data_IF_018382951665
#
_entry.id   IF_018382951665
#
_cell.length_a   1.000
_cell.length_b   1.000
_cell.length_c   1.000
_cell.angle_alpha   90.00
_cell.angle_beta   90.00
_cell.angle_gamma   90.00
#
_symmetry.space_group_name_H-M   'P 1'
#
loop_
_entity.id
_entity.type
_entity.pdbx_description
1 polymer ?
#
# COMPACT_ATOMS: atom_id res chain seq x y z
N UNK A 1 -20.07 5.55 31.17
CA UNK A 1 -19.08 4.59 31.48
C UNK A 1 -17.37 5.28 31.59
N UNK A 2 -16.70 5.50 32.55
CA UNK A 2 -15.52 6.17 32.65
C UNK A 2 -14.46 6.13 31.66
N UNK A 3 -14.37 7.57 31.12
CA UNK A 3 -13.24 7.66 29.58
C UNK A 3 -12.18 7.64 30.25
N UNK A 4 -11.43 6.36 30.85
CA UNK A 4 -10.33 6.65 30.79
C UNK A 4 -9.31 6.52 29.64
N UNK A 5 -8.27 6.84 29.00
CA UNK A 5 -7.29 7.03 28.13
C UNK A 5 -6.49 5.72 28.10
N UNK A 6 -6.06 5.43 29.39
CA UNK A 6 -5.11 4.19 29.56
C UNK A 6 -6.07 3.63 30.71
N UNK A 7 -5.02 1.86 30.84
CA UNK A 7 -5.79 1.50 31.80
C UNK A 7 -5.07 1.88 33.16
N UNK A 8 -5.81 2.20 34.41
CA UNK A 8 -5.70 2.87 35.35
C UNK A 8 -4.71 1.95 36.52
N UNK A 9 -4.64 0.47 36.11
CA UNK A 9 -3.84 -0.14 36.41
C UNK A 9 -2.80 -0.55 36.58
N UNK A 10 -1.98 -0.22 35.23
CA UNK A 10 -0.95 0.01 34.83
C UNK A 10 -0.24 1.16 35.11
N UNK A 11 -0.79 2.18 35.17
CA UNK A 11 0.06 3.17 35.63
C UNK A 11 0.17 3.58 37.18
N UNK A 12 -1.02 2.42 37.78
CA UNK A 12 -0.02 2.44 39.04
C UNK A 12 0.62 1.47 39.30
N UNK A 13 0.60 0.54 38.74
CA UNK A 13 2.02 -0.70 39.05
C UNK A 13 3.32 0.50 38.30
N UNK A 14 2.99 1.02 37.18
CA UNK A 14 4.28 1.41 36.87
C UNK A 14 4.75 2.17 37.66
N UNK A 15 4.13 3.57 38.21
CA UNK A 15 4.67 4.08 38.78
C UNK A 15 5.22 3.26 40.82
N UNK A 16 4.64 2.44 41.08
CA UNK A 16 5.01 1.38 42.45
C UNK A 16 6.57 0.83 42.11
N UNK A 17 6.11 0.41 40.97
CA UNK A 17 7.76 -0.07 40.51
C UNK A 17 8.84 0.75 40.28
N UNK A 18 8.62 2.02 39.57
CA UNK A 18 9.17 2.90 39.40
C UNK A 18 10.24 3.65 40.77
N UNK A 19 9.51 3.29 41.81
CA UNK A 19 9.85 3.82 42.81
C UNK A 19 10.22 2.71 43.91
N UNK A 20 9.40 1.20 43.68
CA UNK A 20 10.49 0.62 44.65
C UNK A 20 11.49 -0.15 44.05
N UNK A 21 12.25 0.61 42.53
CA UNK A 21 13.65 0.20 41.80
C UNK A 21 14.69 1.39 41.56
N UNK A 22 14.05 2.36 42.30
CA UNK A 22 15.13 4.03 41.96
C UNK A 22 15.99 3.53 42.32
N UNK A 23 16.68 2.94 43.30
CA UNK A 23 17.96 3.32 43.67
C UNK A 23 18.05 2.48 42.69
N UNK A 24 18.10 1.07 42.01
CA UNK A 24 18.75 0.30 41.34
C UNK A 24 18.97 0.62 39.71
N UNK A 25 17.71 1.83 39.43
CA UNK A 25 17.73 2.33 38.48
C UNK A 25 18.47 2.95 38.51
N UNK A 26 18.81 4.01 39.77
CA UNK A 26 20.14 5.42 39.68
C UNK A 26 21.54 4.67 39.52
N UNK A 27 21.33 3.42 40.19
CA UNK A 27 23.12 2.62 40.60
C UNK A 27 23.43 2.17 38.96
N UNK A 28 22.60 1.91 38.00
CA UNK A 28 22.68 1.58 36.89
C UNK A 28 23.11 2.62 35.62
N UNK A 29 22.54 3.86 35.87
CA UNK A 29 22.32 4.95 35.20
C UNK A 29 23.92 5.63 35.66
N UNK A 30 24.16 5.23 36.67
CA UNK A 30 25.68 5.71 37.06
C UNK A 30 26.28 4.94 36.90
N UNK A 31 26.55 3.93 36.27
CA UNK A 31 27.39 2.43 36.16
C UNK A 31 28.06 2.00 37.27
N UNK A 32 27.10 1.82 38.40
CA UNK A 32 27.73 1.24 39.64
C UNK A 32 27.08 -0.39 39.71
N UNK A 33 25.83 -0.52 39.19
CA UNK A 33 25.30 -1.72 39.32
C UNK A 33 24.56 -1.93 38.05
N UNK A 34 24.90 -3.57 37.54
CA UNK A 34 24.17 -3.71 36.28
C UNK A 34 22.94 -4.32 36.26
N UNK A 35 21.70 -3.60 35.75
CA UNK A 35 20.77 -4.53 35.83
C UNK A 35 20.81 -5.83 35.36
N UNK A 36 19.42 -6.50 36.55
CA UNK A 36 19.57 -7.98 36.21
C UNK A 36 18.98 -8.36 35.31
N UNK A 37 19.58 -9.33 34.43
CA UNK A 37 19.06 -9.72 32.87
C UNK A 37 18.79 -11.43 32.95
N UNK A 38 18.03 -11.54 32.36
CA UNK A 38 17.49 -12.91 32.15
C UNK A 38 18.73 -14.06 31.51
N UNK A 39 18.74 -14.87 31.76
CA UNK A 39 19.58 -16.06 30.75
C UNK A 39 18.59 -17.21 30.26
N UNK A 40 19.15 -16.91 28.96
CA UNK A 40 18.62 -18.16 27.64
C UNK A 40 18.54 -19.55 28.71
N UNK A 41 17.22 -20.55 28.89
CA UNK A 41 17.38 -21.75 29.19
C UNK A 41 18.07 -22.67 27.91
N UNK A 42 18.99 -24.04 28.94
CA UNK A 42 18.89 -24.73 28.47
C UNK A 42 18.47 -25.47 27.06
N UNK A 43 18.23 -25.48 25.91
CA UNK A 43 17.33 -26.45 24.85
C UNK A 43 17.14 -25.25 24.35
N UNK A 44 16.91 -24.07 24.34
CA UNK A 44 16.41 -22.88 23.93
C UNK A 44 17.31 -22.52 22.73
N UNK A 45 16.51 -22.37 21.67
CA UNK A 45 17.03 -21.86 20.25
C UNK A 45 16.95 -20.77 19.56
N UNK A 46 17.09 -20.20 18.94
CA UNK A 46 16.97 -19.06 17.66
C UNK A 46 16.89 -19.31 16.62
N UNK A 47 15.45 -19.76 15.97
CA UNK A 47 14.46 -19.45 14.79
C UNK A 47 14.24 -18.48 13.84
N UNK A 48 14.55 -18.11 12.59
CA UNK A 48 13.81 -16.95 11.71
C UNK A 48 12.81 -17.95 11.19
N UNK A 49 11.67 -17.27 11.37
CA UNK A 49 10.31 -17.80 10.88
C UNK A 49 9.96 -16.47 9.89
N UNK A 50 8.26 -17.38 9.33
CA UNK A 50 7.71 -16.12 8.60
C UNK A 50 7.01 -15.62 9.36
N UNK A 51 6.51 -14.23 9.71
CA UNK A 51 5.50 -13.64 10.18
C UNK A 51 4.00 -14.01 9.84
N UNK A 52 3.53 -14.33 8.46
CA UNK A 52 2.38 -15.00 8.48
C UNK A 52 2.21 -16.09 8.23
N UNK A 53 2.90 -17.02 8.12
CA UNK A 53 2.78 -18.71 8.33
C UNK A 53 3.24 -19.36 9.63
N UNK A 54 4.07 -18.82 10.21
CA UNK A 54 4.80 -19.22 11.05
C UNK A 54 6.13 -20.55 10.71
N UNK A 55 5.98 -20.67 9.49
CA UNK A 55 7.36 -21.85 9.27
C UNK A 55 8.64 -21.04 8.94
N UNK A 56 9.44 -21.42 8.57
CA UNK A 56 10.66 -21.56 7.96
C UNK A 56 10.70 -20.78 7.16
N UNK A 57 11.58 -19.18 7.36
CA UNK A 57 11.87 -18.21 6.08
C UNK A 57 12.50 -18.41 5.05
N UNK A 58 11.71 -18.27 3.84
CA UNK A 58 12.48 -18.24 2.31
C UNK A 58 12.51 -16.83 2.05
N UNK A 59 13.21 -17.16 0.81
CA UNK A 59 13.19 -15.78 -0.06
C UNK A 59 11.95 -15.09 -0.39
N UNK A 60 10.77 -15.82 -0.71
CA UNK A 60 9.69 -15.42 -0.92
C UNK A 60 8.86 -14.51 -0.05
N UNK A 61 9.57 -14.73 0.95
CA UNK A 61 9.23 -13.98 2.40
C UNK A 61 9.54 -12.44 2.51
N UNK A 62 10.66 -12.65 2.00
CA UNK A 62 11.47 -11.27 1.79
C UNK A 62 10.77 -10.08 0.69
N UNK A 63 10.39 -10.68 -0.06
CA UNK A 63 9.63 -10.44 -1.83
C UNK A 63 8.51 -9.46 -1.64
N UNK A 64 8.33 -10.10 -0.28
CA UNK A 64 6.33 -9.37 0.14
C UNK A 64 6.33 -7.46 0.03
N UNK A 65 5.10 -7.08 -0.44
CA UNK A 65 4.61 -5.82 -1.12
C UNK A 65 4.66 -4.83 0.57
N UNK A 66 4.72 -5.66 1.42
CA UNK A 66 4.68 -5.21 3.35
C UNK A 66 5.98 -4.93 3.67
N UNK A 67 7.32 -5.47 2.44
CA UNK A 67 8.46 -5.82 3.27
C UNK A 67 9.17 -6.76 4.03
N UNK A 68 10.17 -6.80 4.18
CA UNK A 68 10.64 -8.01 4.76
C UNK A 68 9.79 -9.10 6.16
N UNK A 69 9.38 -9.90 5.92
CA UNK A 69 8.23 -10.77 6.41
C UNK A 69 8.80 -11.88 7.43
N UNK A 70 10.30 -12.06 7.47
CA UNK A 70 11.55 -12.53 8.73
C UNK A 70 10.69 -12.06 9.97
N UNK A 71 11.13 -12.83 11.07
CA UNK A 71 10.83 -13.03 12.36
C UNK A 71 12.01 -13.75 13.01
N UNK A 72 12.60 -13.20 13.97
CA UNK A 72 13.24 -14.71 14.64
C UNK A 72 12.40 -14.58 16.07
N UNK A 73 12.41 -15.40 16.71
CA UNK A 73 11.92 -16.24 17.60
C UNK A 73 13.06 -16.93 18.60
N UNK A 74 12.33 -17.24 20.08
CA UNK A 74 12.97 -18.45 20.57
C UNK A 74 11.45 -19.34 20.81
N UNK A 75 12.47 -20.92 20.63
CA UNK A 75 11.68 -22.25 20.67
C UNK A 75 12.81 -23.11 21.43
N UNK A 76 12.10 -24.56 21.22
CA UNK A 76 13.15 -25.43 21.96
C UNK A 76 13.38 -26.21 20.80
N UNK A 77 14.67 -26.93 20.84
CA UNK A 77 14.52 -27.87 19.35
C UNK A 77 13.55 -28.31 18.95
N UNK A 78 12.51 -29.22 19.73
CA UNK A 78 11.52 -29.70 19.23
C UNK A 78 9.90 -29.20 18.49
N UNK A 79 10.39 -27.94 18.79
CA UNK A 79 9.07 -26.62 18.38
C UNK A 79 9.51 -25.72 17.39
N UNK A 80 10.61 -26.21 16.84
CA UNK A 80 11.10 -25.03 15.76
C UNK A 80 10.51 -25.55 14.43
N UNK A 81 9.88 -24.25 13.87
CA UNK A 81 9.83 -24.37 12.38
C UNK A 81 10.70 -25.32 11.90
N UNK A 82 10.60 -26.58 11.13
CA UNK A 82 11.08 -27.27 10.00
C UNK A 82 10.53 -27.27 8.80
N UNK A 83 9.60 -27.36 8.19
CA UNK A 83 8.96 -27.08 7.04
C UNK A 83 8.84 -25.46 6.58
N UNK A 84 9.48 -25.37 5.67
CA UNK A 84 9.47 -24.24 4.49
C UNK A 84 8.01 -23.17 4.39
N UNK A 85 8.03 -21.94 4.30
CA UNK A 85 6.73 -21.38 4.06
C UNK A 85 6.43 -21.48 2.84
N UNK A 86 5.50 -21.84 2.44
CA UNK A 86 4.61 -22.06 1.55
C UNK A 86 3.54 -21.27 0.84
N UNK A 87 3.39 -20.51 2.08
CA UNK A 87 1.99 -19.56 1.84
C UNK A 87 2.39 -18.18 1.04
N UNK A 88 3.82 -17.72 0.61
CA UNK A 88 4.33 -16.41 -0.01
C UNK A 88 4.59 -17.44 -1.38
N UNK A 89 3.89 -16.68 -2.71
CA UNK A 89 3.71 -16.98 -3.55
C UNK A 89 4.89 -15.72 -4.80
N UNK A 90 5.86 -16.16 -5.52
CA UNK A 90 6.58 -15.25 -6.04
C UNK A 90 5.31 -14.88 -7.15
N UNK A 91 5.60 -13.68 -7.69
CA UNK A 91 5.01 -13.19 -9.04
C UNK A 91 5.75 -12.09 -9.74
N UNK A 92 5.55 -12.35 -10.98
CA UNK A 92 6.20 -11.53 -11.79
C UNK A 92 4.67 -9.93 -11.97
N UNK A 93 5.66 -8.85 -11.57
CA UNK A 93 5.16 -7.97 -11.26
C UNK A 93 5.47 -6.34 -12.13
N UNK A 94 4.82 -5.79 -13.03
CA UNK A 94 5.27 -4.70 -13.96
C UNK A 94 5.14 -3.47 -13.29
N UNK A 95 6.29 -2.85 -13.12
CA UNK A 95 6.70 -1.64 -12.13
C UNK A 95 5.82 -0.54 -12.88
N UNK A 96 5.62 -0.11 -13.62
CA UNK A 96 5.40 0.86 -14.75
C UNK A 96 3.75 0.92 -14.56
N UNK A 97 3.31 -0.33 -15.08
CA UNK A 97 1.65 -0.08 -14.96
C UNK A 97 1.30 -0.22 -13.24
N UNK A 98 2.23 -0.84 -12.41
CA UNK A 98 2.11 -1.32 -10.90
C UNK A 98 0.82 -2.75 -11.52
N UNK A 99 0.88 -3.74 -11.46
CA UNK A 99 -0.16 -4.83 -11.46
C UNK A 99 0.97 -6.29 -11.34
N UNK A 100 0.22 -7.12 -11.55
CA UNK A 100 0.55 -8.71 -11.76
C UNK A 100 0.85 -8.56 -13.51
N UNK A 101 2.29 -8.77 -13.60
CA UNK A 101 2.44 -8.73 -14.89
C UNK A 101 2.02 -9.76 -15.84
N UNK A 102 1.32 -9.66 -17.49
CA UNK A 102 0.97 -10.36 -18.38
C UNK A 102 2.03 -10.64 -19.02
N UNK A 103 2.10 -11.80 -19.93
CA UNK A 103 3.07 -11.88 -20.54
C UNK A 103 3.08 -11.04 -22.03
N UNK A 104 2.76 -10.04 -22.18
CA UNK A 104 3.09 -8.61 -22.76
C UNK A 104 3.38 -7.39 -22.22
N UNK A 105 3.90 -7.83 -21.38
CA UNK A 105 4.39 -6.92 -20.14
C UNK A 105 6.12 -6.68 -20.28
N UNK A 106 6.60 -5.93 -20.76
CA UNK A 106 7.90 -5.14 -21.37
C UNK A 106 8.78 -6.00 -19.75
N UNK A 107 9.88 -6.91 -20.21
CA UNK A 107 10.35 -7.34 -19.29
C UNK A 107 11.75 -6.58 -18.36
N UNK A 108 11.97 -5.45 -19.25
CA UNK A 108 12.54 -4.38 -18.66
C UNK A 108 12.00 -3.74 -17.60
N UNK A 109 10.63 -3.52 -17.62
CA UNK A 109 9.73 -3.26 -16.11
C UNK A 109 8.97 -3.83 -14.95
N UNK A 110 9.74 -5.30 -15.56
CA UNK A 110 9.53 -6.86 -14.61
C UNK A 110 9.81 -7.11 -13.62
N UNK A 111 9.50 -6.90 -12.58
CA UNK A 111 10.06 -7.40 -11.12
C UNK A 111 9.80 -8.55 -10.47
N UNK A 112 10.16 -8.87 -9.37
CA UNK A 112 9.73 -10.01 -8.32
C UNK A 112 8.95 -9.07 -7.17
N UNK A 113 7.95 -9.67 -6.79
CA UNK A 113 7.23 -9.80 -5.46
C UNK A 113 6.52 -11.12 -5.15
N UNK A 114 6.44 -11.21 -3.72
CA UNK A 114 5.61 -12.25 -3.38
C UNK A 114 4.07 -11.80 -2.94
N UNK A 115 3.27 -12.69 -3.12
CA UNK A 115 1.91 -12.34 -2.46
C UNK A 115 1.50 -13.62 -1.79
N UNK A 116 0.35 -13.62 -0.47
CA UNK A 116 -0.16 -14.73 0.10
C UNK A 116 -1.07 -14.95 -0.33
N UNK A 117 -0.73 -16.79 -0.54
CA UNK A 117 -1.71 -17.56 -0.96
C UNK A 117 -2.79 -17.88 0.08
N UNK A 118 -4.46 -17.65 -0.41
CA UNK A 118 -5.29 -17.54 0.33
C UNK A 118 -6.57 -17.68 -0.21
N UNK A 119 -6.56 -18.91 -0.26
CA UNK A 119 -7.01 -19.86 -1.44
C UNK A 119 -8.75 -19.60 -0.76
N UNK A 120 -8.90 -20.34 0.54
CA UNK A 120 -9.91 -20.67 1.10
C UNK A 120 -11.19 -19.61 1.47
N UNK A 121 -10.29 -18.19 1.62
CA UNK A 121 -11.43 -17.08 2.23
C UNK A 121 -12.34 -16.77 1.06
N UNK A 122 -13.58 -16.78 1.78
CA UNK A 122 -14.71 -16.60 0.87
C UNK A 122 -15.83 -16.34 1.91
N UNK A 123 -16.02 -15.18 1.77
CA UNK A 123 -16.86 -14.23 2.15
C UNK A 123 -18.71 -14.44 1.81
N UNK A 124 -19.53 -14.06 2.77
CA UNK A 124 -20.52 -14.12 2.06
C UNK A 124 -21.33 -12.94 1.61
N UNK A 125 -20.26 -11.62 1.89
CA UNK A 125 -20.42 -10.33 2.12
C UNK A 125 -19.38 -9.79 1.46
N UNK A 126 -19.45 -8.30 0.87
CA UNK A 126 -17.97 -7.67 0.27
C UNK A 126 -18.06 -6.95 1.90
N UNK A 127 -16.81 -7.61 2.75
CA UNK A 127 -15.93 -6.81 3.85
C UNK A 127 -14.55 -5.85 3.24
N UNK A 128 -14.41 -4.97 4.39
CA UNK A 128 -12.96 -4.16 4.73
C UNK A 128 -12.15 -5.20 5.22
N UNK A 129 -10.98 -6.06 4.53
CA UNK A 129 -9.93 -6.51 5.46
C UNK A 129 -8.48 -5.99 4.67
N UNK A 130 -7.54 -5.17 5.44
CA UNK A 130 -6.60 -4.79 5.05
C UNK A 130 -5.22 -5.59 4.26
N UNK A 131 -5.32 -6.40 4.30
CA UNK A 131 -4.15 -8.00 3.54
C UNK A 131 -4.89 -8.19 2.43
N UNK A 132 -6.11 -7.86 2.30
CA UNK A 132 -6.88 -8.15 1.07
C UNK A 132 -6.48 -7.39 -0.47
N UNK A 133 -5.80 -6.68 -0.39
CA UNK A 133 -4.48 -6.29 -1.61
C UNK A 133 -3.53 -7.09 -1.77
N UNK A 134 -2.95 -7.97 -1.06
CA UNK A 134 -1.99 -9.19 -0.89
C UNK A 134 -2.22 -10.36 -1.19
N UNK A 135 -3.39 -11.16 -1.38
CA UNK A 135 -3.79 -12.05 -1.30
C UNK A 135 -3.26 -12.30 -2.87
N UNK A 136 -2.99 -13.87 -2.87
CA UNK A 136 -2.66 -14.64 -4.05
C UNK A 136 -3.92 -15.98 -4.22
N UNK A 137 -4.13 -16.19 -5.52
CA UNK A 137 -4.63 -17.89 -5.15
C UNK A 137 -4.06 -17.75 -6.72
N UNK A 138 -4.17 -18.94 -7.35
CA UNK A 138 -3.99 -19.77 -8.64
C UNK A 138 -5.08 -19.38 -9.81
N UNK A 139 -4.79 -18.98 -10.85
CA UNK A 139 -5.80 -18.44 -11.86
C UNK A 139 -5.36 -19.77 -13.12
N UNK A 140 -6.74 -20.78 -13.04
CA UNK A 140 -7.08 -21.53 -13.99
C UNK A 140 -6.72 -21.20 -15.67
N UNK A 141 -5.81 -22.17 -16.56
CA UNK A 141 -5.34 -21.55 -17.85
C UNK A 141 -6.74 -21.05 -18.56
N UNK A 142 -7.79 -21.39 -18.39
CA UNK A 142 -8.96 -21.54 -19.51
C UNK A 142 -9.63 -20.28 -18.79
N UNK A 143 -9.49 -19.33 -17.32
CA UNK A 143 -10.05 -18.17 -17.23
C UNK A 143 -9.03 -16.67 -17.18
N UNK A 144 -9.53 -16.11 -17.60
CA UNK A 144 -8.99 -14.96 -18.55
C UNK A 144 -8.90 -14.10 -16.82
N UNK A 145 -7.82 -13.15 -16.62
CA UNK A 145 -7.42 -12.42 -15.28
C UNK A 145 -8.41 -11.11 -15.38
N UNK A 146 -9.09 -10.46 -14.20
CA UNK A 146 -9.77 -9.85 -14.11
C UNK A 146 -9.05 -8.62 -14.74
N UNK A 147 -9.98 -8.09 -15.81
CA UNK A 147 -9.18 -6.44 -15.89
C UNK A 147 -9.54 -5.44 -15.35
N UNK A 148 -10.20 -5.17 -14.48
CA UNK A 148 -10.78 -3.87 -13.61
C UNK A 148 -9.42 -4.05 -12.41
N UNK A 149 -9.35 -2.26 -12.61
CA UNK A 149 -7.93 -1.93 -11.97
C UNK A 149 -8.31 -2.09 -10.30
N UNK A 150 -9.43 -1.96 -9.65
CA UNK A 150 -9.92 -2.04 -8.39
C UNK A 150 -10.27 -3.54 -7.85
N UNK A 151 -9.94 -4.50 -8.37
CA UNK A 151 -9.97 -6.31 -8.35
C UNK A 151 -8.69 -6.47 -8.35
N UNK A 152 -8.51 -8.06 -7.24
CA UNK A 152 -7.39 -8.84 -7.61
C UNK A 152 -7.52 -9.57 -8.84
N UNK A 153 -6.47 -9.92 -9.09
CA UNK A 153 -6.34 -10.30 -11.00
C UNK A 153 -7.23 -11.63 -10.78
N UNK A 154 -7.56 -12.66 -9.82
CA UNK A 154 -7.76 -13.68 -9.91
C UNK A 154 -9.67 -13.60 -9.55
N UNK A 155 -10.42 -12.31 -9.46
CA UNK A 155 -11.77 -12.23 -9.11
C UNK A 155 -12.57 -13.56 -9.97
N UNK A 156 -12.63 -13.37 -11.58
CA UNK A 156 -13.05 -14.47 -12.12
C UNK A 156 -12.96 -15.77 -12.07
N UNK A 157 -12.49 -16.12 -10.69
CA UNK A 157 -12.72 -17.72 -10.20
C UNK A 157 -13.55 -17.57 -8.92
N UNK A 158 -13.83 -16.35 -8.38
CA UNK A 158 -15.03 -16.35 -7.14
C UNK A 158 -16.33 -16.71 -7.94
N UNK A 159 -17.20 -17.57 -6.81
CA UNK A 159 -18.93 -18.05 -7.15
C UNK A 159 -19.52 -16.20 -7.31
N UNK A 160 -20.32 -16.40 -7.86
CA UNK A 160 -21.35 -15.11 -7.63
C UNK A 160 -21.76 -15.39 -6.23
N UNK A 161 -21.56 -14.10 -5.65
CA UNK A 161 -21.97 -13.80 -3.86
C UNK A 161 -20.50 -14.59 -3.36
N UNK A 162 -19.54 -14.87 -3.90
CA UNK A 162 -17.98 -15.50 -2.23
C UNK A 162 -17.47 -13.81 -3.63
N UNK A 163 -17.20 -13.26 -1.69
CA UNK A 163 -16.12 -12.28 -1.95
C UNK A 163 -14.75 -12.73 -0.81
N UNK A 164 -13.34 -12.49 -1.37
CA UNK A 164 -12.18 -12.77 -0.67
C UNK A 164 -11.90 -10.99 -0.22
N UNK A 165 -12.83 -10.18 -0.30
CA UNK A 165 -12.70 -9.22 1.04
C UNK A 165 -12.03 -8.05 0.27
N UNK A 166 -11.94 -6.43 0.28
CA UNK A 166 -11.12 -5.61 -0.50
C UNK A 166 -10.92 -4.68 1.04
N UNK A 167 -8.97 -4.16 0.59
CA UNK A 167 -8.87 -3.42 1.84
C UNK A 167 -8.90 -1.75 1.88
N UNK A 168 -10.14 -1.33 0.88
CA UNK A 168 -10.58 -0.28 0.80
C UNK A 168 -9.65 0.91 -0.19
N UNK A 169 -8.26 0.07 -0.77
CA UNK A 169 -7.53 1.04 -1.97
C UNK A 169 -8.27 1.21 -3.23
N UNK A 170 -7.89 2.30 -3.62
CA UNK A 170 -8.30 2.21 -5.36
C UNK A 170 -7.46 0.80 -6.30
N UNK A 171 -6.02 0.90 -5.95
CA UNK A 171 -5.48 0.33 -6.68
C UNK A 171 -4.50 -0.67 -5.70
N UNK A 172 -5.63 -2.22 -5.33
CA UNK A 172 -5.26 -3.04 -4.91
C UNK A 172 -3.85 -4.35 -5.86
N UNK A 173 -2.59 -3.88 -4.35
CA UNK A 173 -1.40 -4.83 -5.04
C UNK A 173 -1.83 -6.14 -5.98
N UNK A 174 -2.45 -7.04 -5.53
CA UNK A 174 -2.79 -7.99 -6.60
C UNK A 174 -3.42 -7.89 -7.63
N UNK A 175 -3.63 -6.21 -8.14
CA UNK A 175 -4.48 -6.47 -9.53
C UNK A 175 -3.43 -6.59 -10.19
N UNK A 176 -4.14 -6.78 -11.69
CA UNK A 176 -3.95 -7.67 -12.95
C UNK A 176 -3.20 -6.40 -13.35
N UNK A 177 -1.80 -6.69 -14.52
CA UNK A 177 -1.42 -5.16 -15.79
C UNK A 177 -2.69 -5.81 -16.59
N UNK A 178 -3.66 -4.76 -16.71
CA UNK A 178 -4.73 -4.73 -17.73
C UNK A 178 -4.40 -4.02 -18.85
N UNK A 179 -3.69 -2.77 -19.22
CA UNK A 179 -2.76 -2.34 -19.95
C UNK A 179 -1.98 -2.47 -20.99
N UNK A 180 -0.82 -3.57 -20.56
CA UNK A 180 -0.29 -4.05 -21.65
C UNK A 180 -1.35 -6.06 -22.31
N UNK A 181 -2.66 -5.59 -21.88
CA UNK A 181 -3.28 -7.25 -22.32
C UNK A 181 -4.30 -7.17 -23.01
N UNK A 182 -4.41 -8.28 -23.67
CA UNK A 182 -5.44 -7.81 -25.08
C UNK A 182 -6.77 -8.66 -24.25
N UNK A 183 -7.87 -8.15 -23.70
CA UNK A 183 -9.09 -8.95 -23.24
C UNK A 183 -9.96 -9.12 -24.64
N UNK A 184 -9.22 -8.92 -26.23
CA UNK A 184 -10.27 -9.44 -26.64
C UNK A 184 -9.97 -10.92 -27.78
N UNK A 185 -8.52 -10.98 -27.74
CA UNK A 185 -8.23 -12.02 -28.15
C UNK A 185 -8.35 -13.33 -26.77
N UNK A 186 -8.89 -12.97 -25.43
CA UNK A 186 -9.09 -13.70 -24.63
C UNK A 186 -10.21 -13.65 -24.74
N UNK A 187 -11.17 -13.26 -25.12
CA UNK A 187 -12.88 -13.61 -24.91
C UNK A 187 -12.99 -14.42 -26.47
N UNK A 188 -12.43 -14.26 -27.22
CA UNK A 188 -12.61 -15.06 -28.90
C UNK A 188 -13.53 -13.86 -29.55
N UNK A 189 -13.74 -12.48 -28.93
CA UNK A 189 -14.34 -11.47 -30.09
C UNK A 189 -13.31 -10.76 -31.16
N UNK A 190 -13.46 -11.24 -32.43
CA UNK A 190 -12.80 -10.55 -33.05
C UNK A 190 -12.96 -9.28 -33.77
N UNK A 191 -12.34 -8.21 -33.01
CA UNK A 191 -12.67 -6.45 -33.28
C UNK A 191 -11.58 -5.84 -34.37
N UNK A 192 -11.42 -6.89 -35.16
CA UNK A 192 -10.43 -6.14 -36.26
C UNK A 192 -11.45 -5.83 -36.90
N UNK A 193 -13.00 -6.50 -37.54
CA UNK A 193 -13.73 -6.27 -38.25
C UNK A 193 -14.53 -4.54 -38.11
N UNK A 194 -14.02 -4.12 -37.01
CA UNK A 194 -14.24 -2.34 -36.51
C UNK A 194 -13.23 -1.59 -36.83
N UNK A 195 -12.33 -2.04 -37.60
CA UNK A 195 -10.75 -1.05 -37.58
C UNK A 195 -11.06 -0.22 -38.88
N UNK A 196 -11.22 -0.54 -39.66
CA UNK A 196 -11.47 0.28 -41.01
C UNK A 196 -12.63 1.64 -41.23
N UNK A 197 -13.09 1.72 -40.54
CA UNK A 197 -14.34 2.88 -40.07
C UNK A 197 -13.36 4.23 -39.69
N UNK A 198 -12.34 4.37 -39.41
CA UNK A 198 -11.69 6.05 -39.67
C UNK A 198 -10.95 6.37 -41.04
N UNK A 199 -11.75 6.94 -41.58
CA UNK A 199 -11.31 7.23 -42.92
C UNK A 199 -11.73 8.58 -43.23
N UNK A 200 -10.65 9.39 -43.09
CA UNK A 200 -10.21 10.93 -43.38
C UNK A 200 -11.79 11.51 -43.69
N UNK A 201 -12.12 12.52 -42.48
CA UNK A 201 -12.50 13.22 -43.32
C UNK A 201 -12.02 14.80 -43.24
N UNK A 202 -11.19 14.86 -44.30
CA UNK A 202 -10.58 16.40 -44.59
C UNK A 202 -11.06 17.25 -44.23
N UNK A 203 -10.76 18.70 -43.89
CA UNK A 203 -11.20 19.64 -43.47
C UNK A 203 -11.35 20.44 -44.90
N UNK A 204 -12.18 20.55 -45.69
CA UNK A 204 -11.95 21.38 -46.95
C UNK A 204 -12.64 22.41 -46.54
N UNK A 205 -11.46 23.60 -46.17
CA UNK A 205 -12.20 25.04 -46.37
C UNK A 205 -12.25 25.45 -47.52
N UNK A 206 -13.58 26.33 -47.79
CA UNK A 206 -13.76 27.11 -49.05
C UNK A 206 -14.44 28.63 -48.36
N UNK A 207 -13.44 29.41 -49.21
CA UNK A 207 -13.25 30.91 -48.63
C UNK A 207 -14.81 31.99 -49.10
N UNK A 208 -14.23 33.66 -48.62
CA UNK A 208 -14.94 33.96 -49.25
C UNK A 208 -16.36 34.65 -48.86
N UNK A 209 -16.63 35.64 -48.18
CA UNK A 209 -16.30 36.97 -47.91
C UNK A 209 -17.31 38.05 -47.38
N UNK A 210 -16.88 38.62 -46.39
CA UNK A 210 -16.59 40.21 -46.15
C UNK A 210 -16.05 40.81 -45.45
N UNK A 211 -15.67 41.51 -45.02
CA UNK A 211 -14.35 42.72 -44.35
C UNK A 211 -15.20 43.45 -43.08
N UNK A 212 -14.32 42.94 -41.81
CA UNK A 212 -13.96 44.38 -40.79
C UNK A 212 -15.13 45.16 -40.35
N UNK A 213 -15.12 45.36 -39.21
CA UNK A 213 -14.47 46.47 -38.67
C UNK A 213 -13.97 45.82 -37.16
N UNK A 214 -12.81 46.49 -36.44
CA UNK A 214 -12.37 46.64 -35.35
C UNK A 214 -13.14 47.28 -34.16
N UNK A 215 -13.06 47.44 -32.87
CA UNK A 215 -12.22 47.27 -32.10
C UNK A 215 -12.65 47.00 -30.62
N UNK A 216 -11.84 46.60 -29.84
CA UNK A 216 -11.73 46.03 -27.60
C UNK A 216 -12.11 47.41 -27.31
N UNK A 217 -11.98 46.64 -25.86
CA UNK A 217 -12.33 47.45 -24.50
C UNK A 217 -13.20 48.14 -23.40
N UNK A 218 -13.29 47.02 -22.09
CA UNK A 218 -13.25 47.73 -21.24
C UNK A 218 -14.59 48.70 -21.12
N UNK A 219 -15.57 48.63 -19.41
CA UNK A 219 -15.90 49.53 -19.29
C UNK A 219 -16.05 49.03 -17.38
N UNK A 220 -16.07 50.10 -16.78
CA UNK A 220 -16.04 50.36 -15.43
C UNK A 220 -16.88 51.39 -15.04
N UNK A 221 -17.25 51.32 -13.77
CA UNK A 221 -17.50 52.01 -12.74
C UNK A 221 -19.33 52.87 -13.29
N UNK A 222 -20.00 52.40 -12.33
CA UNK A 222 -20.72 53.19 -11.48
C UNK A 222 -21.97 54.51 -11.81
N UNK A 223 -22.98 54.50 -11.22
CA UNK A 223 -23.83 54.48 -9.69
C UNK A 223 -25.22 53.81 -9.47
N UNK A 224 -26.23 54.39 -8.74
CA UNK A 224 -25.77 54.61 -7.51
C UNK A 224 -27.53 53.78 -6.78
N UNK A 225 -27.44 54.15 -5.16
CA UNK A 225 -28.80 53.78 -4.39
C UNK A 225 -29.85 53.08 -4.78
N UNK A 226 -31.05 52.55 -3.77
CA UNK A 226 -30.54 52.20 -2.75
C UNK A 226 -31.91 50.74 -2.81
N UNK A 227 -31.90 50.27 -0.96
CA UNK A 227 -32.31 51.12 0.46
C UNK A 227 -32.19 49.73 1.17
N UNK A 228 -31.78 50.40 2.51
CA UNK A 228 -32.44 49.85 3.80
C UNK A 228 -32.59 48.75 4.24
N UNK A 229 -32.34 47.37 4.71
CA UNK A 229 -32.89 47.04 6.22
C UNK A 229 -32.02 46.04 7.07
N UNK A 230 -31.26 46.65 8.09
CA UNK A 230 -30.92 45.76 9.24
C UNK A 230 -30.19 44.13 9.25
N UNK A 231 -28.89 44.43 9.64
CA UNK A 231 -27.70 43.73 10.67
C UNK A 231 -28.04 42.34 11.54
N UNK A 232 -26.98 41.65 11.81
CA UNK A 232 -25.93 42.05 12.49
C UNK A 232 -24.93 41.29 11.90
N UNK A 233 -23.35 41.24 12.76
CA UNK A 233 -21.84 40.73 13.01
C UNK A 233 -22.08 39.33 13.42
N UNK A 234 -20.60 38.71 12.68
CA UNK A 234 -19.48 39.01 12.20
C UNK A 234 -18.32 37.97 12.12
N UNK A 235 -17.17 37.48 11.76
CA UNK A 235 -16.10 38.76 11.49
C UNK A 235 -14.93 38.13 12.34
N UNK A 236 -13.92 37.78 11.91
CA UNK A 236 -13.36 37.45 10.80
C UNK A 236 -11.36 37.33 10.77
N UNK A 237 -11.04 36.77 10.03
CA UNK A 237 -9.87 36.77 10.09
C UNK A 237 -8.86 35.56 10.76
N UNK A 238 -7.87 34.89 9.95
CA UNK A 238 -6.70 35.38 9.04
C UNK A 238 -6.31 33.83 8.43
N UNK A 239 -4.94 34.13 7.40
CA UNK A 239 -4.24 33.87 7.36
C UNK A 239 -2.78 33.56 7.75
N UNK A 240 -2.39 32.01 7.33
CA UNK A 240 -0.75 31.92 7.75
C UNK A 240 -0.34 30.85 6.87
N UNK A 241 0.86 31.07 6.34
CA UNK A 241 0.90 30.01 5.08
C UNK A 241 2.75 29.56 5.55
N UNK A 242 3.23 28.63 5.85
CA UNK A 242 3.99 28.04 5.54
C UNK A 242 4.77 26.91 4.67
N UNK A 243 5.44 26.45 4.20
CA UNK A 243 6.07 25.85 3.27
C UNK A 243 7.28 25.22 4.25
N UNK A 244 7.55 24.15 3.87
CA UNK A 244 8.60 23.62 4.32
C UNK A 244 9.11 21.89 3.60
N UNK A 245 10.55 21.96 2.62
CA UNK A 245 11.09 21.48 2.01
C UNK A 245 11.66 20.03 1.84
N UNK A 246 11.72 19.03 0.87
CA UNK A 246 11.76 17.79 1.14
C UNK A 246 13.14 17.67 1.83
N UNK A 247 13.16 16.23 2.31
CA UNK A 247 14.17 16.45 3.42
C UNK A 247 15.39 15.42 2.50
N UNK A 248 16.93 15.49 3.38
CA UNK A 248 17.89 15.08 2.11
C UNK A 248 18.52 13.57 2.34
N UNK A 249 18.96 13.00 1.27
CA UNK A 249 20.03 12.60 0.95
C UNK A 249 21.15 12.01 1.97
N UNK A 250 21.05 11.41 2.36
CA UNK A 250 22.66 10.52 3.21
C UNK A 250 23.00 9.55 2.23
N UNK A 251 24.46 9.83 2.00
CA UNK A 251 24.91 8.72 1.18
C UNK A 251 26.61 7.84 2.34
N UNK A 252 26.56 6.51 1.74
CA UNK A 252 27.29 6.45 3.08
C UNK A 252 28.89 6.69 2.38
N UNK A 253 29.60 6.51 3.43
CA UNK A 253 30.99 6.79 2.94
C UNK A 253 31.95 7.50 4.33
N UNK A 254 32.25 6.24 5.37
CA UNK A 254 33.77 5.99 5.35
C UNK A 254 33.64 4.93 6.45
N UNK A 255 35.04 4.52 6.29
CA UNK A 255 35.63 3.54 7.31
C UNK A 255 36.78 4.00 8.23
N UNK A 256 36.57 3.48 9.46
CA UNK A 256 37.22 4.00 10.40
C UNK A 256 38.83 3.01 10.58
N UNK A 257 39.92 3.23 10.99
CA UNK A 257 41.01 2.17 10.69
C UNK A 257 41.11 1.30 11.74
N UNK A 258 41.71 0.13 10.83
CA UNK A 258 42.40 -0.97 11.88
C UNK A 258 43.24 -0.43 13.03
N UNK A 259 43.16 -1.03 14.48
CA UNK A 259 44.28 -0.92 15.65
C UNK A 259 44.42 -2.06 15.82
N UNK A 260 45.71 -2.34 16.31
CA UNK A 260 46.70 -3.26 16.52
C UNK A 260 45.42 -4.63 17.90
#
# INVERSE_FOLDING_TARGET
LTNFSVNPAMTIWDNVMALIHEDIIANAKANKEKLKTFTDASGLIKCTYCKDSGKLMTEACKLDPRGDRSQTGYFTVDTAPTEECDVHVIVNYDKTTGGVASQYCNSKNIVKYSLIRVEDRNFPKQIVVTDAQYVYRALPSNVAPAGWWGVPFFQNILKDGEYCGTSNVSKPFNRFCYQHYDFNRSTGIDTSRFADDVRDTETTTTAETTKETTTAETTTAETTTAETTTNDAGGGGGDDNEDNPPGDVISPGDSPDRIE
#
